data_IF_264731546766
#
_entry.id   IF_264731546766
#
_cell.length_a   1.000
_cell.length_b   1.000
_cell.length_c   1.000
_cell.angle_alpha   90.00
_cell.angle_beta   90.00
_cell.angle_gamma   90.00
#
_symmetry.space_group_name_H-M   'P 1'
#
loop_
_entity.id
_entity.type
_entity.pdbx_description
1 polymer ?
#
# COMPACT_ATOMS: atom_id res chain seq x y z
N UNK A 1 -8.10 24.86 28.88
CA UNK A 1 -7.54 24.76 27.49
C UNK A 1 -8.05 23.27 27.40
N UNK A 2 -9.30 23.25 26.49
CA UNK A 2 -9.88 22.00 26.23
C UNK A 2 -9.41 21.13 25.23
N UNK A 3 -8.80 19.79 25.30
CA UNK A 3 -8.64 19.17 24.21
C UNK A 3 -9.67 18.73 23.27
N UNK A 4 -9.62 19.05 22.34
CA UNK A 4 -10.69 18.81 21.31
C UNK A 4 -9.92 18.55 20.06
N UNK A 5 -9.44 17.07 20.48
CA UNK A 5 -9.26 16.15 19.60
C UNK A 5 -9.87 14.80 20.03
N UNK A 6 -11.59 14.99 18.94
CA UNK A 6 -12.40 13.59 19.23
C UNK A 6 -12.05 12.70 17.92
N UNK A 7 -11.36 11.54 17.89
CA UNK A 7 -11.31 10.52 17.32
C UNK A 7 -12.69 10.41 15.79
N UNK A 8 -13.75 10.79 16.57
CA UNK A 8 -15.16 11.21 15.79
C UNK A 8 -14.73 11.97 14.50
N UNK A 9 -13.98 13.15 14.21
CA UNK A 9 -13.52 14.21 13.54
C UNK A 9 -12.49 13.18 12.21
N UNK A 10 -11.37 12.76 12.36
CA UNK A 10 -10.91 11.86 11.39
C UNK A 10 -11.87 10.55 11.22
N UNK A 11 -12.17 10.02 11.67
CA UNK A 11 -13.44 9.12 10.86
C UNK A 11 -14.41 9.40 10.38
N UNK A 12 -14.98 10.70 10.47
CA UNK A 12 -16.19 11.57 10.30
C UNK A 12 -15.54 11.86 8.70
N UNK A 13 -14.17 12.62 8.90
CA UNK A 13 -13.53 12.78 7.46
C UNK A 13 -13.25 11.73 6.78
N UNK A 14 -12.88 11.02 6.92
CA UNK A 14 -12.48 9.43 6.07
C UNK A 14 -13.98 9.21 5.73
N UNK A 15 -14.96 8.86 6.04
CA UNK A 15 -15.90 8.43 6.05
C UNK A 15 -16.91 8.98 4.97
N UNK A 16 -16.60 10.29 5.33
CA UNK A 16 -17.41 11.24 3.89
C UNK A 16 -16.70 11.18 2.30
N UNK A 17 -15.61 11.03 2.35
CA UNK A 17 -14.15 10.83 1.34
C UNK A 17 -14.76 9.18 0.91
N UNK A 18 -14.92 8.65 1.48
CA UNK A 18 -15.34 7.28 1.25
C UNK A 18 -16.42 7.02 0.50
N UNK A 19 -17.77 8.11 0.96
CA UNK A 19 -19.28 8.59 -0.03
C UNK A 19 -18.53 8.59 -1.35
N UNK A 20 -18.05 9.27 -1.50
CA UNK A 20 -17.41 10.19 -2.92
C UNK A 20 -16.41 9.20 -3.91
N UNK A 21 -15.23 8.45 -3.39
CA UNK A 21 -14.20 7.62 -3.62
C UNK A 21 -13.89 6.43 -2.66
N UNK A 22 -14.72 5.26 -3.17
CA UNK A 22 -14.47 3.78 -2.19
C UNK A 22 -13.09 3.89 -2.07
N UNK A 23 -12.24 3.79 -2.96
CA UNK A 23 -10.44 3.84 -3.07
C UNK A 23 -9.94 5.34 -2.01
N UNK A 24 -10.22 5.84 -1.31
CA UNK A 24 -9.71 6.85 -0.33
C UNK A 24 -9.22 6.36 0.80
N UNK A 25 -9.69 5.04 1.38
CA UNK A 25 -9.21 4.20 2.19
C UNK A 25 -7.60 3.72 1.67
N UNK A 26 -7.58 3.43 0.52
CA UNK A 26 -6.55 2.53 0.12
C UNK A 26 -5.10 3.55 -0.11
N UNK A 27 -6.05 4.77 -0.57
CA UNK A 27 -5.17 6.02 -1.12
C UNK A 27 -4.16 6.66 0.32
N UNK A 28 -5.03 6.70 1.46
CA UNK A 28 -5.05 7.27 2.61
C UNK A 28 -4.11 5.88 3.19
N UNK A 29 -3.98 4.75 3.50
CA UNK A 29 -3.08 3.68 3.28
C UNK A 29 -2.04 3.51 3.39
N UNK A 30 -2.01 3.68 2.06
CA UNK A 30 -0.56 3.83 0.63
C UNK A 30 0.46 4.96 1.47
N UNK A 31 -0.45 6.22 1.50
CA UNK A 31 0.18 7.44 1.70
C UNK A 31 0.66 7.46 3.35
N UNK A 32 0.42 6.14 4.03
CA UNK A 32 1.07 6.39 5.60
C UNK A 32 1.78 5.27 5.45
N UNK A 33 1.81 4.41 4.43
CA UNK A 33 3.03 3.39 4.40
C UNK A 33 4.12 4.07 3.70
N UNK A 34 3.93 5.44 2.65
CA UNK A 34 5.18 6.35 2.18
C UNK A 34 5.73 7.04 3.24
N UNK A 35 4.48 7.60 4.02
CA UNK A 35 5.22 8.05 5.14
C UNK A 35 6.40 7.42 6.00
N UNK A 36 5.92 6.39 6.78
CA UNK A 36 6.64 5.39 7.89
C UNK A 36 7.83 4.61 7.04
N UNK A 37 7.40 4.82 5.81
CA UNK A 37 9.07 4.20 5.03
C UNK A 37 10.01 5.25 4.54
N UNK A 38 9.78 6.39 4.52
CA UNK A 38 10.31 7.62 3.96
C UNK A 38 10.74 8.35 6.15
N UNK A 39 11.72 8.38 6.49
CA UNK A 39 12.42 9.47 7.46
C UNK A 39 12.12 8.43 9.16
N UNK A 40 11.38 7.38 9.04
CA UNK A 40 11.51 6.57 10.22
C UNK A 40 13.19 6.06 10.29
N UNK A 41 14.22 6.79 11.20
CA UNK A 41 15.25 6.13 11.96
C UNK A 41 14.35 5.17 13.09
N UNK A 42 15.16 4.06 13.28
CA UNK A 42 14.87 2.92 14.20
C UNK A 42 14.13 3.77 15.72
N UNK A 43 13.52 4.65 16.10
CA UNK A 43 13.51 5.47 17.11
C UNK A 43 11.67 5.28 17.47
N UNK A 44 10.60 4.57 16.22
CA UNK A 44 9.25 4.54 16.54
C UNK A 44 8.92 2.87 16.85
N UNK A 45 9.64 2.66 17.57
CA UNK A 45 9.77 1.21 18.15
C UNK A 45 9.03 0.92 18.96
N UNK A 46 7.41 1.34 18.60
CA UNK A 46 6.11 1.31 19.07
C UNK A 46 4.78 0.91 18.31
N UNK A 47 4.00 -0.28 18.85
CA UNK A 47 3.16 -0.78 17.78
C UNK A 47 1.89 0.14 18.02
N UNK A 48 1.27 0.64 16.74
CA UNK A 48 0.49 1.73 16.55
C UNK A 48 -1.16 1.08 17.27
N UNK A 49 -1.60 1.71 17.97
CA UNK A 49 -2.52 1.72 19.43
C UNK A 49 -3.82 2.60 19.59
N UNK A 50 -4.90 2.27 19.60
CA UNK A 50 -5.08 3.75 20.00
C UNK A 50 -4.61 4.54 21.20
N UNK A 51 -4.54 5.62 21.47
CA UNK A 51 -4.09 5.85 22.89
C UNK A 51 -2.71 6.79 22.35
N UNK A 52 -1.55 6.85 21.29
CA UNK A 52 -0.67 7.19 20.87
C UNK A 52 -0.87 8.65 20.08
N UNK A 53 -1.07 9.66 20.76
CA UNK A 53 -1.75 10.67 19.43
C UNK A 53 -0.14 11.84 19.21
N UNK A 54 1.24 11.22 19.79
CA UNK A 54 2.07 12.31 19.66
C UNK A 54 3.58 11.81 18.15
N UNK A 55 2.88 12.14 17.34
CA UNK A 55 4.00 12.45 16.33
C UNK A 55 3.60 13.55 16.24
N UNK A 56 5.10 14.06 15.88
CA UNK A 56 5.43 16.04 15.48
C UNK A 56 6.11 15.23 14.01
N UNK A 57 5.24 16.52 13.32
CA UNK A 57 5.40 16.39 11.88
C UNK A 57 7.07 16.71 11.61
N UNK A 58 7.79 16.37 10.60
CA UNK A 58 9.05 17.07 10.40
C UNK A 58 8.97 17.89 9.68
N UNK A 59 9.86 19.01 9.73
CA UNK A 59 10.19 20.55 8.81
C UNK A 59 10.67 20.16 7.66
N UNK A 60 11.16 18.93 6.72
CA UNK A 60 11.45 18.71 6.04
C UNK A 60 11.40 17.11 5.57
N UNK A 61 11.27 17.08 4.03
CA UNK A 61 11.20 16.13 3.47
C UNK A 61 12.57 15.20 2.49
N UNK A 62 12.70 14.41 2.56
CA UNK A 62 13.70 13.13 1.97
C UNK A 62 13.42 12.66 0.24
N UNK A 63 13.66 13.53 -0.46
CA UNK A 63 13.45 12.91 -1.78
C UNK A 63 14.77 11.29 -1.89
N UNK A 64 15.64 11.37 -1.34
CA UNK A 64 17.13 10.35 -1.51
C UNK A 64 16.08 9.74 -0.77
N UNK A 65 15.35 9.16 0.65
CA UNK A 65 15.09 7.96 0.86
C UNK A 65 13.18 7.54 0.33
N UNK A 66 12.65 8.52 -0.15
CA UNK A 66 11.95 8.04 -1.22
C UNK A 66 12.17 7.33 -2.31
N UNK A 67 13.26 7.74 -3.10
CA UNK A 67 13.74 7.17 -4.04
C UNK A 67 13.90 5.59 -3.87
N UNK A 68 14.16 5.29 -2.27
CA UNK A 68 14.71 4.01 -1.57
C UNK A 68 13.51 3.28 -1.03
N UNK A 69 11.99 3.39 -1.48
CA UNK A 69 10.53 2.91 -1.18
C UNK A 69 10.71 1.36 -2.18
N UNK A 70 10.37 0.31 -1.38
CA UNK A 70 10.18 -0.76 -2.52
C UNK A 70 9.31 -0.89 -3.40
N UNK A 71 10.11 -1.05 -4.30
CA UNK A 71 9.79 -1.41 -5.43
C UNK A 71 8.96 -2.42 -5.90
N UNK A 72 7.81 -2.92 -6.62
CA UNK A 72 7.26 -3.93 -7.38
C UNK A 72 8.39 -4.97 -7.99
N UNK A 73 9.25 -4.38 -8.51
CA UNK A 73 10.14 -5.33 -9.77
C UNK A 73 11.58 -5.93 -8.48
N UNK A 74 11.55 -5.62 -7.57
CA UNK A 74 12.59 -6.52 -6.15
C UNK A 74 11.89 -7.90 -6.32
N UNK A 75 12.96 -8.41 -5.90
CA UNK A 75 12.82 -9.78 -5.57
C UNK A 75 12.46 -9.77 -4.44
N UNK A 76 11.74 -11.30 -3.46
CA UNK A 76 11.62 -11.14 -2.46
C UNK A 76 12.76 -11.52 -1.42
N UNK A 77 13.97 -11.40 -1.49
CA UNK A 77 15.37 -11.02 -0.67
C UNK A 77 15.47 -9.38 -0.86
N UNK A 78 15.39 -8.51 -1.73
CA UNK A 78 15.40 -7.51 -1.56
C UNK A 78 14.20 -6.84 -0.88
N UNK A 79 13.03 -7.07 -0.96
CA UNK A 79 11.65 -6.64 -0.03
C UNK A 79 12.07 -6.40 1.39
N UNK A 80 12.29 -7.79 1.72
CA UNK A 80 12.70 -8.40 3.32
C UNK A 80 13.76 -7.53 3.75
N UNK A 81 14.79 -7.32 3.07
CA UNK A 81 15.82 -6.04 3.40
C UNK A 81 15.87 -5.34 3.68
N UNK A 82 14.73 -4.68 2.76
CA UNK A 82 14.00 -3.10 2.91
C UNK A 82 12.94 -3.18 4.46
N UNK A 83 12.26 -3.98 4.45
CA UNK A 83 11.36 -4.16 5.58
C UNK A 83 12.55 -4.13 6.74
N UNK A 84 13.45 -5.42 6.71
CA UNK A 84 14.47 -5.05 7.85
C UNK A 84 15.14 -4.03 8.08
N UNK A 85 15.48 -2.99 7.04
CA UNK A 85 16.56 -1.98 7.79
C UNK A 85 15.25 -0.80 8.32
N UNK A 86 14.00 -1.37 7.98
CA UNK A 86 12.72 -0.44 9.35
C UNK A 86 12.56 -1.07 10.19
N UNK A 87 13.32 -2.34 10.59
CA UNK A 87 13.01 -2.56 12.19
C UNK A 87 11.61 -3.94 11.80
N UNK A 88 11.27 -4.18 10.56
CA UNK A 88 10.03 -4.99 10.21
C UNK A 88 10.53 -6.43 9.68
N UNK A 89 10.35 -7.56 10.31
CA UNK A 89 10.50 -8.74 10.04
C UNK A 89 9.68 -9.54 8.87
N UNK A 90 10.15 -10.62 8.28
CA UNK A 90 9.26 -11.20 7.23
C UNK A 90 7.58 -11.31 7.24
N UNK A 91 7.40 -11.18 8.79
CA UNK A 91 5.69 -11.19 8.74
C UNK A 91 5.13 -10.14 8.40
N UNK A 92 5.56 -9.22 8.87
CA UNK A 92 5.46 -7.78 8.90
C UNK A 92 5.12 -7.56 6.96
N UNK A 93 6.01 -7.88 6.37
CA UNK A 93 6.35 -7.70 5.06
C UNK A 93 4.73 -8.38 4.58
N UNK A 94 4.79 -9.65 4.70
CA UNK A 94 3.71 -10.70 4.32
C UNK A 94 2.32 -9.70 4.66
N UNK A 95 2.03 -9.52 6.06
CA UNK A 95 0.78 -8.51 6.63
C UNK A 95 0.57 -7.73 6.07
N UNK A 96 1.75 -6.50 5.59
CA UNK A 96 1.16 -5.57 5.14
C UNK A 96 1.50 -5.70 3.47
N UNK A 97 1.81 -6.32 3.16
CA UNK A 97 1.65 -6.22 1.63
C UNK A 97 -0.02 -7.02 0.94
N UNK A 98 -1.00 -7.49 2.23
CA UNK A 98 -2.23 -7.52 2.44
C UNK A 98 -2.62 -6.32 2.25
N UNK A 99 -2.01 -5.26 1.92
CA UNK A 99 -2.79 -4.02 1.88
C UNK A 99 -3.12 -3.40 0.48
N UNK A 100 -2.55 -4.62 -0.16
CA UNK A 100 -3.24 -4.61 -1.80
C UNK A 100 -4.68 -5.59 -2.36
N UNK A 101 -5.09 -5.62 -1.33
CA UNK A 101 -6.42 -6.39 -1.48
C UNK A 101 -7.44 -5.10 -1.55
N UNK A 102 -7.34 -4.27 -1.91
CA UNK A 102 -7.89 -2.74 -2.28
C UNK A 102 -7.30 -1.86 -3.32
N UNK A 103 -7.75 -1.22 -4.19
CA UNK A 103 -6.93 0.25 -4.87
C UNK A 103 -6.75 -0.38 -6.16
N UNK A 104 -5.72 0.55 -6.77
CA UNK A 104 -5.24 0.42 -8.07
C UNK A 104 -4.16 0.52 -7.90
N UNK A 105 -3.98 -0.20 -9.15
CA UNK A 105 -2.12 0.04 -9.69
C UNK A 105 -1.95 0.72 -11.54
N UNK A 106 -1.32 1.71 -11.95
CA UNK A 106 -0.85 1.97 -13.28
C UNK A 106 -0.32 0.49 -13.89
N UNK A 107 -0.81 0.19 -14.93
CA UNK A 107 -0.78 -0.82 -16.25
C UNK A 107 1.31 -0.50 -16.60
N UNK A 108 1.47 0.61 -16.56
CA UNK A 108 3.19 0.99 -16.17
C UNK A 108 3.61 0.30 -15.25
N UNK A 109 3.41 0.05 -14.24
CA UNK A 109 3.95 -1.17 -13.48
C UNK A 109 3.76 -2.45 -13.47
N UNK A 110 2.98 -3.33 -14.28
CA UNK A 110 2.93 -4.72 -14.50
C UNK A 110 2.71 -4.94 -15.74
N UNK A 111 2.59 -4.12 -16.87
CA UNK A 111 2.43 -4.55 -18.24
C UNK A 111 3.90 -5.35 -18.49
N UNK A 112 4.82 -5.17 -17.98
CA UNK A 112 5.75 -6.37 -18.83
C UNK A 112 5.95 -7.76 -18.15
N UNK A 113 4.56 -8.16 -16.83
CA UNK A 113 4.20 -9.28 -16.60
C UNK A 113 2.91 -9.72 -17.47
N UNK A 114 2.47 -9.09 -18.26
CA UNK A 114 1.05 -9.60 -19.00
C UNK A 114 1.74 -10.15 -19.90
N UNK A 115 2.91 -10.83 -20.78
CA UNK A 115 3.69 -11.77 -21.39
C UNK A 115 2.88 -13.00 -20.94
N UNK A 116 2.85 -13.68 -21.83
CA UNK A 116 2.39 -15.23 -21.66
C UNK A 116 3.43 -16.26 -21.36
N UNK A 117 5.06 -15.22 -21.59
CA UNK A 117 6.47 -15.73 -21.19
C UNK A 117 6.82 -16.21 -20.21
N UNK A 118 5.64 -15.70 -18.89
CA UNK A 118 5.62 -15.28 -16.88
C UNK A 118 4.65 -16.45 -16.91
N UNK A 119 5.99 -17.34 -16.46
CA UNK A 119 5.12 -18.84 -15.67
C UNK A 119 4.63 -18.57 -14.68
N UNK A 120 5.07 -17.63 -13.32
CA UNK A 120 4.42 -17.54 -12.33
C UNK A 120 2.91 -16.67 -12.21
N UNK A 121 2.28 -16.47 -13.35
CA UNK A 121 0.97 -15.44 -13.24
C UNK A 121 0.09 -16.78 -13.91
N UNK A 122 -1.04 -17.39 -13.35
CA UNK A 122 -2.08 -17.65 -13.70
C UNK A 122 -2.40 -16.97 -15.02
N UNK A 123 -2.70 -17.76 -16.15
CA UNK A 123 -3.53 -17.64 -17.40
C UNK A 123 -4.53 -16.91 -17.14
N UNK A 124 -5.28 -17.14 -16.35
CA UNK A 124 -6.87 -16.66 -16.85
C UNK A 124 -6.88 -15.64 -15.71
N UNK A 125 -6.04 -15.65 -14.73
CA UNK A 125 -6.09 -14.25 -13.87
C UNK A 125 -5.46 -12.95 -14.62
N UNK A 126 -4.11 -13.57 -15.67
CA UNK A 126 -3.43 -12.54 -16.85
C UNK A 126 -4.63 -11.93 -17.38
N UNK A 127 -5.52 -12.39 -17.92
CA UNK A 127 -6.29 -12.08 -19.54
C UNK A 127 -7.16 -10.91 -19.17
N UNK A 128 -7.39 -10.59 -17.33
CA UNK A 128 -8.32 -9.40 -16.87
C UNK A 128 -7.73 -8.45 -16.88
N UNK A 129 -6.39 -8.13 -16.50
CA UNK A 129 -5.48 -7.06 -16.40
C UNK A 129 -4.87 -6.82 -17.94
N UNK A 130 -5.08 -7.58 -18.81
CA UNK A 130 -4.57 -7.34 -19.96
C UNK A 130 -5.59 -7.12 -20.73
N UNK A 131 -6.95 -6.95 -20.64
CA UNK A 131 -8.10 -6.80 -21.11
C UNK A 131 -8.11 -5.15 -20.97
N UNK A 132 -7.99 -4.73 -19.79
CA UNK A 132 -8.32 -3.41 -19.03
C UNK A 132 -6.80 -2.50 -19.22
N UNK A 133 -5.45 -3.23 -19.80
CA UNK A 133 -4.32 -2.24 -20.00
C UNK A 133 -4.36 -1.59 -21.62
N UNK A 134 -4.85 -0.44 -21.97
CA UNK A 134 -5.50 -0.21 -22.85
C UNK A 134 -4.22 1.03 -23.61
N UNK A 135 -3.59 1.34 -22.41
CA UNK A 135 -2.63 2.40 -22.02
C UNK A 135 -1.85 2.26 -20.90
N UNK A 136 -0.58 3.00 -20.70
CA UNK A 136 0.65 2.71 -19.79
C UNK A 136 -0.09 3.32 -18.51
N UNK A 137 -1.24 4.41 -18.78
CA UNK A 137 -1.54 5.11 -17.55
C UNK A 137 -2.44 4.31 -16.95
N UNK A 138 -3.31 3.41 -17.95
CA UNK A 138 -4.97 2.92 -17.39
C UNK A 138 -4.56 2.42 -15.89
N UNK A 139 -5.45 2.44 -15.13
CA UNK A 139 -5.41 1.90 -13.73
C UNK A 139 -6.50 0.30 -13.29
N UNK A 140 -5.79 -0.29 -13.02
CA UNK A 140 -6.90 -1.35 -12.26
C UNK A 140 -6.54 -1.98 -11.45
N UNK A 141 -7.81 -2.98 -10.90
CA UNK A 141 -7.85 -3.33 -9.41
C UNK A 141 -6.54 -4.00 -9.12
N UNK A 142 -6.22 -3.28 -7.89
CA UNK A 142 -4.79 -4.56 -7.13
C UNK A 142 -5.56 -6.14 -7.00
N UNK A 143 -6.43 -6.04 -6.45
CA UNK A 143 -7.54 -6.84 -6.42
C UNK A 143 -8.86 -7.17 -6.92
N UNK A 144 -8.60 -8.16 -8.06
CA UNK A 144 -10.29 -8.71 -9.25
C UNK A 144 -11.17 -9.21 -8.27
N UNK A 145 -11.08 -10.12 -7.13
CA UNK A 145 -12.47 -10.39 -6.61
C UNK A 145 -12.89 -9.90 -5.63
N UNK A 146 -12.33 -8.75 -4.45
CA UNK A 146 -13.05 -7.67 -3.91
C UNK A 146 -12.16 -6.76 -3.99
N UNK A 147 -12.58 -5.53 -5.08
CA UNK A 147 -11.45 -4.44 -5.86
C UNK A 147 -11.58 -3.23 -4.43
N UNK A 148 -12.18 -3.07 -3.58
CA UNK A 148 -12.67 -2.06 -2.50
C UNK A 148 -13.22 -2.56 -0.98
N UNK A 149 -12.76 -3.71 -1.09
CA UNK A 149 -12.70 -4.92 0.57
C UNK A 149 -11.61 -4.53 0.79
N UNK A 150 -11.49 -4.01 2.17
CA UNK A 150 -10.15 -4.83 3.00
C UNK A 150 -10.84 -6.26 4.15
N UNK A 151 -10.13 -7.04 2.91
CA UNK A 151 -10.21 -8.48 3.82
C UNK A 151 -8.51 -9.27 2.96
N UNK A 152 -9.17 -10.63 3.03
CA UNK A 152 -7.79 -11.47 2.87
C UNK A 152 -7.85 -12.33 1.15
N UNK A 153 -8.40 -11.93 0.55
CA UNK A 153 -8.56 -12.36 -0.95
C UNK A 153 -8.05 -11.91 -1.81
N UNK A 154 -6.46 -10.90 -1.45
CA UNK A 154 -5.30 -10.44 -1.73
C UNK A 154 -4.58 -12.17 -1.51
N UNK A 155 -4.39 -12.70 -0.64
CA UNK A 155 -3.56 -14.09 -0.33
C UNK A 155 -4.22 -14.88 -1.28
N UNK A 156 -5.85 -15.61 -1.18
CA UNK A 156 -6.16 -16.01 -2.16
C UNK A 156 -6.09 -16.50 -3.23
N UNK A 157 -5.31 -14.95 -3.97
CA UNK A 157 -5.38 -14.94 -5.83
C UNK A 157 -4.14 -15.20 -5.69
N UNK A 158 -2.94 -15.05 -5.01
CA UNK A 158 -1.15 -15.63 -4.97
C UNK A 158 -1.10 -16.99 -5.22
#
# INVERSE_FOLDING_TARGET
>A
MADHDEPGTVRSAVSNALQSDPRAGAKLKRMFFHDCFVQLPSQAGGPMWEGEVSRRDSTTASLSEANNLPSRSWTAAQQIRAFQAKGLNTNDLVALSGAHTFGKASCNLFQSRLSSSDPSMDATFRSIPQSSCGTASAMVDLDQGTPVTFDTQYYTNL
#
